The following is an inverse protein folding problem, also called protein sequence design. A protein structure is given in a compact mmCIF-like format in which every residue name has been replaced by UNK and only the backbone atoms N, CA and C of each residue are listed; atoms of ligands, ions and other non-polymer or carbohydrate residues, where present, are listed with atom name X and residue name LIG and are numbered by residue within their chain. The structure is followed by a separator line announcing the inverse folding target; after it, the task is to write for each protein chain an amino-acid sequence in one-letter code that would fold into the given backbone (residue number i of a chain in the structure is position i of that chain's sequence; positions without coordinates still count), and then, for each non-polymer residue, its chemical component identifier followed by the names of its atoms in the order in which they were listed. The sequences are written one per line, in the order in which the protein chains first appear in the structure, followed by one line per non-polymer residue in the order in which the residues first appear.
data_IF_086851665744
#
_entry.id   IF_086851665744
#
_cell.length_a   1.000
_cell.length_b   1.000
_cell.length_c   1.000
_cell.angle_alpha   90.00
_cell.angle_beta   90.00
_cell.angle_gamma   90.00
#
_symmetry.space_group_name_H-M   'P 1'
#
loop_
_entity.id
_entity.type
_entity.pdbx_description
1 polymer ?
#
# COMPACT_ATOMS: atom_id res chain seq x y z
N UNK A 1 -7.68 -16.68 -8.12
CA UNK A 1 -8.09 -15.86 -8.07
C UNK A 1 -7.67 -14.33 -8.08
N UNK A 2 -7.97 -13.53 -9.27
CA UNK A 2 -7.10 -12.47 -9.78
C UNK A 2 -7.77 -11.01 -9.09
N UNK A 3 -7.02 -10.21 -8.85
CA UNK A 3 -6.81 -9.08 -8.05
C UNK A 3 -6.15 -8.05 -8.92
N UNK A 4 -6.88 -7.00 -8.82
CA UNK A 4 -5.96 -6.00 -9.24
C UNK A 4 -5.98 -5.12 -7.94
N UNK A 5 -4.71 -4.86 -7.97
CA UNK A 5 -3.99 -4.55 -6.52
C UNK A 5 -3.67 -2.89 -6.62
N UNK A 6 -3.70 -2.04 -7.73
CA UNK A 6 -3.43 -0.92 -7.53
C UNK A 6 -4.03 0.13 -8.65
N UNK A 7 -5.09 0.59 -8.19
CA UNK A 7 -6.25 1.29 -8.64
C UNK A 7 -6.35 2.77 -8.24
N UNK A 8 -6.76 3.49 -8.67
CA UNK A 8 -7.07 5.10 -8.24
C UNK A 8 -8.47 5.65 -8.80
N UNK A 9 -9.50 6.15 -7.98
CA UNK A 9 -10.43 6.30 -7.88
C UNK A 9 -10.57 7.96 -7.90
N UNK A 10 -11.63 8.43 -8.83
CA UNK A 10 -11.95 9.93 -8.98
C UNK A 10 -12.64 10.79 -7.85
N UNK A 11 -13.02 10.26 -6.66
CA UNK A 11 -13.40 11.00 -5.63
C UNK A 11 -12.55 11.19 -4.81
N UNK A 12 -11.33 10.48 -4.68
CA UNK A 12 -10.67 10.93 -3.57
C UNK A 12 -9.19 10.81 -3.91
N UNK A 13 -8.81 10.73 -5.69
CA UNK A 13 -7.57 10.62 -5.90
C UNK A 13 -7.65 11.74 -7.27
N UNK A 14 -6.50 12.64 -7.45
CA UNK A 14 -6.49 13.63 -7.91
C UNK A 14 -6.38 12.92 -9.70
N UNK A 15 -5.42 11.61 -10.14
CA UNK A 15 -4.80 11.79 -10.94
C UNK A 15 -6.21 10.32 -11.62
N UNK A 16 -7.09 10.27 -11.33
CA UNK A 16 -8.13 9.31 -11.83
C UNK A 16 -9.14 10.18 -12.45
N UNK A 17 -9.87 9.42 -13.92
CA UNK A 17 -11.41 10.28 -13.86
C UNK A 17 -12.33 8.90 -14.06
N UNK A 18 -11.53 7.61 -13.31
CA UNK A 18 -12.37 6.64 -13.14
C UNK A 18 -13.20 6.51 -11.93
N UNK A 19 -14.50 6.25 -12.02
CA UNK A 19 -15.42 6.52 -10.75
C UNK A 19 -15.08 4.90 -9.74
N UNK A 20 -15.55 4.64 -8.77
CA UNK A 20 -15.66 3.50 -8.15
C UNK A 20 -16.11 2.62 -8.58
N UNK A 21 -17.89 2.84 -9.14
CA UNK A 21 -18.93 1.90 -9.53
C UNK A 21 -17.91 1.95 -11.26
N UNK A 22 -17.42 2.82 -12.11
CA UNK A 22 -17.01 2.08 -13.27
C UNK A 22 -15.56 1.20 -12.95
N UNK A 23 -14.85 1.16 -12.19
CA UNK A 23 -14.01 0.32 -11.70
C UNK A 23 -14.61 -0.99 -11.58
N UNK A 24 -15.64 -1.35 -10.74
CA UNK A 24 -16.50 -2.35 -10.10
C UNK A 24 -17.07 -3.29 -11.37
N UNK A 25 -17.34 -2.11 -12.27
CA UNK A 25 -18.20 -2.45 -13.82
C UNK A 25 -16.87 -2.99 -14.39
N UNK A 26 -15.71 -2.36 -14.59
CA UNK A 26 -14.94 -2.52 -15.43
C UNK A 26 -14.25 -4.44 -14.56
N UNK A 27 -14.39 -4.11 -13.44
CA UNK A 27 -13.40 -5.53 -12.96
C UNK A 27 -14.48 -6.75 -13.05
N UNK A 28 -15.48 -6.71 -12.95
CA UNK A 28 -16.32 -7.88 -13.23
C UNK A 28 -16.37 -8.21 -15.12
N UNK A 29 -16.76 -7.05 -16.24
CA UNK A 29 -16.53 -7.56 -17.76
C UNK A 29 -14.94 -8.25 -17.62
N UNK A 30 -13.98 -7.92 -16.85
CA UNK A 30 -12.85 -8.64 -16.86
C UNK A 30 -12.61 -9.59 -16.11
N UNK A 31 -13.51 -10.32 -15.26
CA UNK A 31 -13.75 -11.56 -14.80
C UNK A 31 -12.45 -11.41 -13.66
N UNK A 32 -12.71 -10.12 -12.92
CA UNK A 32 -11.22 -9.96 -11.73
C UNK A 32 -12.48 -10.27 -10.45
N UNK A 33 -11.83 -10.92 -9.34
CA UNK A 33 -12.15 -11.14 -8.23
C UNK A 33 -12.29 -10.39 -7.27
N UNK A 34 -11.60 -9.42 -7.19
CA UNK A 34 -11.36 -8.27 -6.10
C UNK A 34 -10.59 -7.13 -7.12
N UNK A 35 -10.33 -5.70 -6.83
CA UNK A 35 -10.28 -4.69 -6.55
C UNK A 35 -9.13 -4.31 -5.64
N UNK A 36 -8.06 -3.76 -5.09
CA UNK A 36 -7.31 -2.64 -4.45
C UNK A 36 -7.73 -1.27 -4.83
N UNK A 37 -8.43 -0.28 -3.94
CA UNK A 37 -8.69 0.71 -4.17
C UNK A 37 -7.38 1.46 -3.88
N UNK A 38 -6.49 2.29 -4.09
CA UNK A 38 -4.64 2.87 -3.24
C UNK A 38 -5.15 3.46 -3.79
N UNK A 39 -5.72 5.38 -3.43
CA UNK A 39 -5.75 6.71 -3.74
C UNK A 39 -4.05 6.90 -3.13
N UNK A 40 -3.75 8.38 -3.49
CA UNK A 40 -2.70 9.15 -2.90
C UNK A 40 -2.74 9.15 -1.69
N UNK A 41 -2.06 9.10 -1.06
CA UNK A 41 -2.02 9.95 0.47
C UNK A 41 -3.09 10.11 0.99
N UNK A 42 -4.03 9.20 0.99
CA UNK A 42 -5.38 8.93 1.79
C UNK A 42 -6.29 7.83 1.58
N UNK A 43 -6.90 7.26 2.60
CA UNK A 43 -8.12 5.90 2.50
C UNK A 43 -9.24 6.71 3.18
N UNK A 44 -9.88 7.82 2.41
CA UNK A 44 -10.62 8.72 2.59
C UNK A 44 -12.54 7.55 2.23
N UNK A 45 -11.88 6.81 1.03
CA UNK A 45 -12.92 5.93 0.30
C UNK A 45 -13.11 4.77 1.61
N UNK A 46 -12.43 4.46 2.95
CA UNK A 46 -12.98 3.58 3.89
C UNK A 46 -13.95 4.23 4.42
N UNK A 47 -14.38 5.33 4.33
CA UNK A 47 -15.69 6.06 5.22
C UNK A 47 -16.26 6.00 4.47
N UNK A 48 -16.84 5.50 3.38
CA UNK A 48 -17.97 5.37 2.65
C UNK A 48 -18.05 4.08 2.24
N UNK A 49 -17.21 2.93 2.44
CA UNK A 49 -17.40 1.73 1.93
C UNK A 49 -16.89 0.76 3.36
N UNK A 50 -16.36 0.83 3.92
CA UNK A 50 -15.49 0.76 5.06
C UNK A 50 -14.19 0.02 4.37
N UNK A 51 -13.33 -0.78 5.17
CA UNK A 51 -12.24 -1.07 4.97
C UNK A 51 -12.28 -2.43 3.38
N UNK A 52 -13.11 -2.86 3.64
CA UNK A 52 -13.44 -4.37 2.74
C UNK A 52 -14.82 -4.13 2.63
N UNK A 53 -15.44 -4.88 1.40
CA UNK A 53 -16.52 -4.25 0.66
C UNK A 53 -16.65 -5.89 -0.20
N UNK A 54 -18.11 -6.16 -0.54
CA UNK A 54 -18.28 -7.12 -1.38
C UNK A 54 -19.64 -6.20 -2.44
N UNK A 55 -18.64 -5.62 -3.46
CA UNK A 55 -20.13 -4.85 -4.15
C UNK A 55 -20.18 -5.77 -5.42
N UNK A 56 -21.81 -6.05 -6.08
CA UNK A 56 -21.64 -6.35 -6.86
C UNK A 56 -20.94 -7.82 -7.46
N UNK A 57 -20.48 -8.66 -6.48
CA UNK A 57 -19.42 -9.50 -5.91
C UNK A 57 -18.41 -9.44 -6.83
N UNK A 58 -17.60 -8.29 -7.01
CA UNK A 58 -16.01 -7.65 -6.77
C UNK A 58 -15.87 -7.61 -5.34
N UNK A 59 -15.04 -8.00 -4.76
CA UNK A 59 -14.18 -7.55 -3.82
C UNK A 59 -13.69 -6.28 -3.54
N UNK A 60 -13.72 -5.63 -2.81
CA UNK A 60 -12.86 -3.68 -2.70
C UNK A 60 -12.09 -3.61 -1.44
N UNK A 61 -11.28 -3.39 -1.28
CA UNK A 61 -10.12 -3.48 -0.38
C UNK A 61 -9.90 -1.96 -0.55
N UNK A 62 -9.96 -0.70 0.54
CA UNK A 62 -9.49 0.21 0.48
C UNK A 62 -7.78 -0.01 1.17
N UNK A 63 -7.30 0.77 0.19
CA UNK A 63 -5.80 0.97 0.57
C UNK A 63 -4.96 2.75 0.54
N UNK A 64 -4.15 2.27 -0.08
CA UNK A 64 -3.63 3.85 -0.19
C UNK A 64 -2.13 3.85 -1.12
N UNK A 65 -1.37 4.77 -1.71
CA UNK A 65 -0.43 4.83 -2.48
C UNK A 65 0.09 6.17 -1.68
N UNK A 66 1.22 5.46 -0.76
CA UNK A 66 1.78 6.63 -0.04
C UNK A 66 2.92 7.17 -0.40
N UNK A 67 3.00 8.27 -1.05
CA UNK A 67 4.75 8.71 -1.35
C UNK A 67 5.39 8.92 -0.63
N UNK A 68 6.74 8.20 -0.30
CA UNK A 68 7.41 7.96 0.63
C UNK A 68 8.75 8.91 0.34
N UNK A 69 9.61 8.62 1.26
CA UNK A 69 11.28 9.67 0.73
C UNK A 69 11.90 8.78 -0.84
N UNK A 70 11.60 7.47 -0.16
CA UNK A 70 12.21 6.33 -1.08
C UNK A 70 11.67 5.96 -2.33
N UNK A 71 9.88 6.62 -2.83
CA UNK A 71 9.36 6.33 -3.60
C UNK A 71 7.93 5.99 -3.24
N UNK A 72 6.80 5.61 -4.26
CA UNK A 72 5.73 5.32 -3.86
C UNK A 72 5.46 3.57 -3.73
N UNK A 73 4.45 3.83 -2.48
CA UNK A 73 3.96 2.11 -1.57
C UNK A 73 2.91 2.08 -1.47
N UNK A 74 2.53 1.31 -2.02
CA UNK A 74 1.17 0.42 -1.79
C UNK A 74 0.76 0.19 -0.13
N UNK A 75 -0.49 0.19 0.57
CA UNK A 75 -0.20 -0.15 1.65
C UNK A 75 -1.75 -0.37 1.75
N UNK A 76 -2.19 -1.79 2.38
CA UNK A 76 -3.84 -2.28 2.52
C UNK A 76 -4.03 -2.55 3.76
N UNK A 77 -5.35 -2.17 3.68
CA UNK A 77 -5.90 -2.15 5.16
C UNK A 77 -5.55 -0.53 6.10
N UNK A 78 -6.05 -0.61 7.44
CA UNK A 78 -6.12 0.76 8.22
C UNK A 78 -4.81 1.12 8.66
N UNK A 79 -4.05 1.95 7.80
CA UNK A 79 -3.17 2.83 8.26
C UNK A 79 -3.32 4.17 8.61
N UNK A 80 -2.20 4.50 9.44
CA UNK A 80 -2.74 6.05 9.82
C UNK A 80 -1.17 7.12 8.65
N UNK A 81 -1.98 8.27 7.96
CA UNK A 81 -1.02 8.59 6.77
C UNK A 81 -0.98 9.72 7.45
N UNK A 82 0.36 9.76 7.61
CA UNK A 82 1.08 11.62 7.97
C UNK A 82 1.04 12.45 6.66
N UNK A 83 0.58 13.22 6.92
CA UNK A 83 0.38 14.88 6.47
C UNK A 83 1.58 15.59 5.97
N UNK A 84 2.87 14.02 5.31
CA UNK A 84 4.40 15.11 5.13
C UNK A 84 4.79 13.66 4.81
N UNK A 85 5.66 13.65 4.02
CA UNK A 85 6.27 12.97 3.42
C UNK A 85 7.46 12.53 4.25
N UNK A 86 7.58 11.21 4.53
CA UNK A 86 8.60 10.80 5.53
C UNK A 86 9.51 9.70 5.11
N UNK A 87 10.34 8.75 5.48
CA UNK A 87 11.00 8.20 4.93
C UNK A 87 10.04 6.37 5.19
N UNK A 88 9.90 5.75 4.46
CA UNK A 88 8.83 4.55 4.31
C UNK A 88 9.43 3.54 5.85
N UNK A 89 10.59 3.80 6.36
CA UNK A 89 11.03 3.08 7.88
C UNK A 89 10.43 3.76 8.86
N UNK A 90 10.00 5.04 8.87
CA UNK A 90 9.78 5.85 10.27
C UNK A 90 7.98 5.54 9.81
N UNK A 91 7.58 5.36 8.62
CA UNK A 91 6.43 4.97 8.08
C UNK A 91 5.99 3.78 8.83
N UNK A 92 6.26 2.64 8.93
CA UNK A 92 6.39 1.63 9.06
C UNK A 92 6.17 1.31 10.80
N UNK A 93 7.27 2.25 11.10
CA UNK A 93 7.36 2.31 12.89
C UNK A 93 6.60 3.14 13.60
N UNK A 94 5.35 4.04 12.79
CA UNK A 94 4.08 4.89 13.44
C UNK A 94 2.92 3.85 13.10
N UNK A 95 3.00 2.80 11.99
CA UNK A 95 1.63 1.91 12.17
C UNK A 95 1.63 0.88 13.51
N UNK A 96 1.10 1.39 14.65
CA UNK A 96 0.88 0.79 15.98
C UNK A 96 -0.40 -0.35 15.21
N UNK A 97 -0.79 -0.62 14.36
CA UNK A 97 -1.64 -1.93 13.77
C UNK A 97 -0.51 -2.14 12.26
N UNK A 98 -0.59 -3.54 12.08
CA UNK A 98 0.20 -3.82 10.81
C UNK A 98 -0.59 -3.51 9.92
N UNK A 99 0.49 -3.11 9.13
CA UNK A 99 -0.06 -2.62 7.39
C UNK A 99 -0.19 -4.33 6.83
N UNK A 100 -1.55 -4.88 6.34
CA UNK A 100 -1.27 -6.37 6.29
C UNK A 100 -0.53 -6.78 5.09
N UNK A 101 -0.18 -5.52 4.05
CA UNK A 101 0.62 -6.13 3.40
C UNK A 101 1.47 -4.90 2.59
N UNK A 102 2.44 -4.48 2.24
CA UNK A 102 2.89 -3.39 1.40
C UNK A 102 3.25 -3.83 -0.25
N UNK A 103 3.28 -3.19 -1.15
CA UNK A 103 4.49 -3.58 -2.72
C UNK A 103 4.91 -1.76 -2.70
N UNK A 104 6.29 -2.29 -3.62
CA UNK A 104 6.77 -0.92 -3.76
C UNK A 104 6.05 -0.36 -5.64
N UNK A 105 5.21 0.18 -5.74
CA UNK A 105 4.61 0.77 -6.94
C UNK A 105 5.85 1.08 -7.55
N UNK A 106 5.31 0.59 -8.98
CA UNK A 106 6.47 1.38 -10.33
C UNK A 106 7.66 1.79 -9.94
N UNK A 107 8.55 0.76 -8.92
CA UNK A 107 9.71 1.18 -8.42
C UNK A 107 10.54 1.12 -9.66
N UNK A 108 10.67 1.23 -10.77
CA UNK A 108 11.57 1.36 -11.56
C UNK A 108 11.10 2.90 -12.51
N UNK A 109 9.52 3.84 -11.79
CA UNK A 109 8.98 4.85 -12.89
C UNK A 109 10.25 6.55 -12.37
N UNK A 110 10.05 7.11 -13.67
CA UNK A 110 11.49 7.96 -14.04
C UNK A 110 10.90 9.44 -13.40
N UNK A 111 9.88 8.98 -12.81
CA UNK A 111 9.14 10.80 -12.30
C UNK A 111 9.86 11.16 -10.67
N UNK A 112 10.43 10.31 -10.30
CA UNK A 112 11.25 10.33 -8.84
C UNK A 112 10.35 10.00 -7.89
N UNK A 113 9.15 9.28 -8.50
CA UNK A 113 8.56 8.36 -7.72
C UNK A 113 8.60 6.91 -7.15
N UNK A 114 9.52 6.29 -8.06
CA UNK A 114 10.21 4.79 -8.13
C UNK A 114 11.44 4.99 -6.97
N UNK A 115 10.92 3.46 -6.50
CA UNK A 115 12.07 3.46 -5.49
C UNK A 115 13.63 2.91 -5.74
N UNK A 116 13.45 2.55 -7.04
CA UNK A 116 14.40 1.94 -7.72
C UNK A 116 15.42 1.17 -7.11
N UNK A 117 16.62 1.07 -6.40
CA UNK A 117 17.10 0.12 -5.48
C UNK A 117 17.29 0.56 -4.38
N UNK A 118 16.64 1.63 -3.76
CA UNK A 118 16.24 1.34 -2.61
C UNK A 118 15.31 0.16 -1.82
N UNK A 119 14.75 -0.59 -2.62
CA UNK A 119 13.41 -1.55 -2.45
C UNK A 119 14.83 -2.40 -1.34
N UNK A 120 16.17 -2.48 -2.17
CA UNK A 120 16.94 -3.54 -1.33
C UNK A 120 17.22 -3.21 0.29
N UNK A 121 17.48 -2.21 0.33
CA UNK A 121 17.60 -1.55 1.84
C UNK A 121 15.91 -2.64 3.02
N UNK A 122 14.78 -2.52 2.18
CA UNK A 122 13.98 -3.36 2.92
C UNK A 122 13.87 -4.38 2.95
N UNK A 123 14.60 -5.11 2.33
CA UNK A 123 14.00 -7.05 1.82
C UNK A 123 13.51 -7.71 3.42
N UNK A 124 13.97 -7.36 4.39
CA UNK A 124 13.88 -7.72 5.84
C UNK A 124 12.55 -7.93 5.81
N UNK A 125 11.41 -6.66 5.86
CA UNK A 125 9.92 -6.23 5.73
C UNK A 125 9.84 -7.54 5.43
N UNK A 126 9.65 -8.33 3.90
CA UNK A 126 9.91 -9.39 3.48
C UNK A 126 9.36 -10.56 3.95
N UNK A 127 10.31 -10.84 5.25
CA UNK A 127 10.84 -11.76 5.69
C UNK A 127 10.62 -11.54 6.94
N UNK A 128 9.55 -10.97 8.01
CA UNK A 128 9.53 -10.67 9.07
C UNK A 128 7.79 -11.29 9.85
N UNK A 129 7.69 -12.17 9.86
CA UNK A 129 6.78 -12.74 11.31
C UNK A 129 6.77 -11.98 12.66
N UNK A 130 6.12 -11.18 12.52
CA UNK A 130 5.99 -10.28 13.66
C UNK A 130 6.26 -11.47 15.22
N UNK A 131 6.93 -12.17 15.46
CA UNK A 131 6.82 -13.04 16.62
C UNK A 131 8.44 -13.11 16.76
N UNK A 132 9.26 -12.28 16.70
CA UNK A 132 10.39 -12.35 16.96
C UNK A 132 10.74 -11.05 18.05
N UNK A 133 11.52 -11.99 19.15
CA UNK A 133 11.41 -11.02 20.18
C UNK A 133 12.51 -9.84 20.33
N UNK A 134 12.60 -8.83 20.91
CA UNK A 134 13.33 -7.20 21.08
C UNK A 134 14.57 -7.71 20.69
N UNK A 135 14.76 -8.78 21.18
CA UNK A 135 16.51 -9.08 20.89
C UNK A 135 16.92 -9.80 20.37
N UNK A 136 16.22 -10.17 19.03
CA UNK A 136 16.86 -10.94 17.28
C UNK A 136 16.91 -9.50 16.73
N UNK A 137 15.61 -7.99 17.18
CA UNK A 137 15.80 -6.80 16.22
C UNK A 137 17.38 -6.21 16.59
N UNK A 138 17.94 -6.82 17.58
CA UNK A 138 19.18 -5.93 18.11
C UNK A 138 20.20 -6.97 17.52
N UNK A 139 20.09 -7.96 17.49
CA UNK A 139 21.29 -9.12 16.82
C UNK A 139 21.23 -8.62 15.18
N UNK A 140 20.14 -8.21 14.08
CA UNK A 140 20.65 -8.33 13.25
C UNK A 140 21.03 -6.42 12.63
N UNK A 141 20.95 -5.94 13.67
CA UNK A 141 21.74 -4.42 13.73
C UNK A 141 22.81 -4.38 13.61
N UNK A 142 23.15 -5.07 14.26
CA UNK A 142 24.84 -5.44 15.17
C UNK A 142 25.58 -6.17 13.53
N UNK A 143 24.84 -7.00 12.42
CA UNK A 143 25.34 -7.38 11.46
C UNK A 143 25.86 -6.77 10.25
N UNK A 144 25.26 -5.51 10.00
CA UNK A 144 25.20 -4.29 9.61
C UNK A 144 26.35 -3.34 9.53
N UNK A 145 27.27 -3.55 10.52
CA UNK A 145 28.64 -2.96 10.87
C UNK A 145 29.68 -3.50 10.21
N UNK A 146 29.76 -4.49 9.58
CA UNK A 146 31.20 -5.46 9.19
C UNK A 146 30.88 -4.83 7.75
#
# INVERSE_FOLDING_TARGET
MYIDTHLHESKYSFDSHQSLEDAIKMGKTRKLDGICVTNHDNSDLAKDIGWFSIIDGIRVIVGTEVYTKEGDILFFGKMDIPNRRIPFQELIDMTENIPRGFIAAHPYRCNNRGLKNSMADFVDYCFYPKNLSKSYRACVSMSRRV
#
